data_IF_106837259470
#
_entry.id   IF_106837259470
#
_cell.length_a   1.000
_cell.length_b   1.000
_cell.length_c   1.000
_cell.angle_alpha   90.00
_cell.angle_beta   90.00
_cell.angle_gamma   90.00
#
_symmetry.space_group_name_H-M   'P 1'
#
loop_
_entity.id
_entity.type
_entity.pdbx_description
1 polymer ?
#
# COMPACT_ATOMS: atom_id res chain seq x y z
N UNK A 1 -25.84 -8.42 26.52
CA UNK A 1 -24.32 -8.92 25.54
C UNK A 1 -23.93 -7.47 25.40
N UNK A 2 -22.75 -6.84 26.01
CA UNK A 2 -22.12 -5.46 25.57
C UNK A 2 -21.16 -6.15 25.07
N UNK A 3 -21.39 -5.60 24.16
CA UNK A 3 -20.14 -5.75 22.91
C UNK A 3 -19.55 -4.25 23.28
N UNK A 4 -18.54 -4.19 24.18
CA UNK A 4 -17.70 -2.99 24.62
C UNK A 4 -16.30 -3.01 23.37
N UNK A 5 -16.68 -2.38 22.06
CA UNK A 5 -15.94 -1.83 21.00
C UNK A 5 -15.02 -0.79 21.71
N UNK A 6 -13.68 -1.91 21.92
CA UNK A 6 -12.33 -0.79 22.52
C UNK A 6 -12.18 0.04 21.50
N UNK A 7 -12.49 1.56 22.25
CA UNK A 7 -12.03 2.89 21.24
C UNK A 7 -10.88 2.02 20.96
N UNK A 8 -10.65 1.93 19.23
CA UNK A 8 -9.37 1.71 18.84
C UNK A 8 -8.73 3.38 19.12
N UNK A 9 -8.06 3.53 20.15
CA UNK A 9 -6.98 4.85 20.82
C UNK A 9 -6.43 5.70 19.17
N UNK A 10 -6.74 6.89 19.25
CA UNK A 10 -6.10 7.51 17.42
C UNK A 10 -4.66 6.48 16.99
N UNK A 11 -3.85 6.47 18.00
CA UNK A 11 -2.84 6.45 17.59
C UNK A 11 -3.34 4.90 16.99
N UNK A 12 -3.43 4.07 17.17
CA UNK A 12 -3.36 2.11 16.74
C UNK A 12 -3.82 2.65 15.35
N UNK A 13 -5.30 3.72 15.08
CA UNK A 13 -5.45 3.68 13.51
C UNK A 13 -4.59 4.17 13.06
N UNK A 14 -4.08 4.85 13.30
CA UNK A 14 -3.61 5.42 12.37
C UNK A 14 -1.75 4.66 12.19
N UNK A 15 -1.10 3.97 12.41
CA UNK A 15 -0.20 2.70 13.00
C UNK A 15 -0.73 1.83 11.70
N UNK A 16 -2.19 1.18 11.85
CA UNK A 16 -2.67 0.54 11.05
C UNK A 16 -2.81 0.99 9.80
N UNK A 17 -2.94 2.46 9.29
CA UNK A 17 -3.28 2.92 8.13
C UNK A 17 -1.87 2.84 7.71
N UNK A 18 -0.53 2.91 8.84
CA UNK A 18 0.80 3.27 7.66
C UNK A 18 0.89 1.72 7.27
N UNK A 19 0.79 0.90 8.38
CA UNK A 19 1.18 -0.27 7.29
C UNK A 19 0.47 -0.91 6.42
N UNK A 20 -0.34 -0.71 6.11
CA UNK A 20 -1.78 -0.77 4.72
C UNK A 20 -0.66 -0.16 3.91
N UNK A 21 -0.52 1.40 4.25
CA UNK A 21 0.01 2.45 3.02
C UNK A 21 1.63 1.45 2.67
N UNK A 22 2.33 0.76 3.68
CA UNK A 22 3.70 0.22 3.28
C UNK A 22 3.32 -1.19 2.92
N UNK A 23 1.86 -1.49 2.72
CA UNK A 23 1.80 -2.88 1.61
C UNK A 23 1.20 -2.16 -0.20
N UNK A 24 0.93 -1.16 -0.23
CA UNK A 24 0.57 -0.66 -1.38
C UNK A 24 1.77 -0.22 -2.58
N UNK A 25 1.14 0.01 -3.60
CA UNK A 25 2.19 0.06 -4.96
C UNK A 25 3.05 1.18 -3.93
N UNK A 26 4.49 1.29 -4.62
CA UNK A 26 5.62 2.79 -4.68
C UNK A 26 5.07 3.85 -4.94
N UNK A 27 4.58 3.95 -6.12
CA UNK A 27 4.06 5.06 -6.79
C UNK A 27 2.44 5.62 -6.15
N UNK A 28 2.00 4.97 -4.96
CA UNK A 28 1.19 5.61 -4.27
C UNK A 28 1.59 5.93 -2.87
N UNK A 29 2.48 4.97 -2.08
CA UNK A 29 2.69 5.51 -0.66
C UNK A 29 3.20 6.96 -0.70
N UNK A 30 3.91 7.59 -1.41
CA UNK A 30 4.35 9.05 -1.07
C UNK A 30 3.45 9.93 -1.03
N UNK A 31 2.10 10.02 -1.25
CA UNK A 31 0.71 10.41 -1.45
C UNK A 31 0.06 10.09 0.01
N UNK A 32 0.16 8.74 0.02
CA UNK A 32 -1.00 8.23 1.08
C UNK A 32 0.15 8.74 2.23
N UNK A 33 1.06 8.37 2.44
CA UNK A 33 2.09 9.42 3.47
C UNK A 33 1.81 10.34 3.72
N UNK A 34 2.03 11.50 2.94
CA UNK A 34 1.39 12.57 3.53
C UNK A 34 0.46 12.75 3.80
N UNK A 35 -0.64 12.47 3.33
CA UNK A 35 -2.10 12.64 4.19
C UNK A 35 -2.21 12.30 5.05
N UNK A 36 -1.82 11.24 5.64
CA UNK A 36 -1.80 10.52 6.94
C UNK A 36 -1.11 11.24 7.95
N UNK A 37 0.16 11.78 7.48
CA UNK A 37 0.34 12.85 8.13
C UNK A 37 -0.08 14.17 8.33
N UNK A 38 -1.26 14.36 7.19
CA UNK A 38 -1.65 15.55 7.53
C UNK A 38 -2.96 15.66 8.35
N UNK A 39 -3.67 14.50 8.68
CA UNK A 39 -4.15 13.88 9.40
C UNK A 39 -3.80 13.60 10.81
N UNK A 40 -2.64 13.49 11.25
CA UNK A 40 -2.34 13.04 12.10
C UNK A 40 -1.84 14.29 12.87
N UNK A 41 -1.42 15.31 12.35
CA UNK A 41 -1.27 16.36 12.70
C UNK A 41 -2.43 17.81 13.17
N UNK A 42 -3.25 17.60 12.42
CA UNK A 42 -5.00 17.84 12.65
C UNK A 42 -5.54 16.78 13.97
N UNK A 43 -5.48 16.14 14.50
CA UNK A 43 -5.78 14.97 15.01
C UNK A 43 -5.03 15.22 16.80
N UNK A 44 -3.57 16.10 16.62
CA UNK A 44 -3.02 16.48 17.55
C UNK A 44 -3.12 17.55 18.01
N UNK A 45 -3.75 18.53 17.09
CA UNK A 45 -4.44 19.75 17.15
C UNK A 45 -5.82 19.61 17.45
N UNK A 46 -6.27 18.53 18.14
CA UNK A 46 -7.67 18.22 18.48
C UNK A 46 -8.59 18.88 17.29
N UNK A 47 -8.17 19.13 15.99
CA UNK A 47 -9.53 19.67 15.28
C UNK A 47 -9.97 18.78 14.37
N UNK A 48 -11.03 18.36 14.18
CA UNK A 48 -11.63 17.40 13.01
C UNK A 48 -10.74 17.10 11.72
N UNK A 49 -11.20 15.66 11.91
CA UNK A 49 -10.64 14.86 10.87
C UNK A 49 -11.20 13.70 9.95
N UNK A 50 -12.29 14.03 10.84
CA UNK A 50 -13.16 12.36 10.39
C UNK A 50 -12.94 12.31 8.74
N UNK A 51 -13.73 13.35 8.39
CA UNK A 51 -13.87 13.45 6.41
C UNK A 51 -12.62 13.26 5.84
N UNK A 52 -11.19 13.86 6.17
CA UNK A 52 -10.14 13.29 5.94
C UNK A 52 -9.49 11.93 6.14
N UNK A 53 -10.22 11.44 7.03
CA UNK A 53 -9.77 9.86 6.84
C UNK A 53 -10.69 9.22 6.34
N UNK A 54 -12.12 9.38 5.99
CA UNK A 54 -12.61 8.76 5.42
C UNK A 54 -11.97 8.75 3.71
N UNK A 55 -11.47 10.05 3.10
CA UNK A 55 -11.32 9.95 2.22
C UNK A 55 -9.54 9.52 1.75
N UNK A 56 -9.13 9.13 2.92
CA UNK A 56 -7.73 8.76 2.85
C UNK A 56 -8.24 7.04 2.90
N UNK A 57 -9.11 6.73 3.76
CA UNK A 57 -9.78 4.92 3.68
C UNK A 57 -9.76 4.65 2.10
N UNK A 58 -10.87 5.70 1.67
CA UNK A 58 -11.34 5.63 -0.21
C UNK A 58 -10.07 5.35 -0.67
N UNK A 59 -9.15 6.26 -1.00
CA UNK A 59 -8.37 6.17 -1.78
C UNK A 59 -7.03 5.11 -1.35
N UNK A 60 -7.07 4.76 0.03
CA UNK A 60 -6.21 3.49 0.08
C UNK A 60 -6.70 2.19 -0.63
N UNK A 61 -8.05 1.72 -0.29
CA UNK A 61 -8.83 1.22 -0.93
C UNK A 61 -8.62 0.94 -2.54
N UNK A 62 -8.33 2.24 -3.24
CA UNK A 62 -8.16 2.40 -4.66
C UNK A 62 -6.98 1.31 -4.69
N UNK A 63 -5.49 2.06 -4.01
CA UNK A 63 -4.59 1.71 -3.95
C UNK A 63 -4.36 0.54 -3.67
N UNK A 64 -4.86 -0.25 -2.90
CA UNK A 64 -4.92 -1.65 -2.57
C UNK A 64 -5.42 -2.66 -4.03
N UNK A 65 -6.62 -2.00 -4.34
CA UNK A 65 -7.10 -2.71 -6.05
C UNK A 65 -6.20 -2.40 -6.72
N UNK A 66 -5.51 -2.05 -6.79
CA UNK A 66 -4.60 -1.52 -7.95
C UNK A 66 -3.10 -2.56 -8.00
N UNK A 67 -2.63 -2.30 -6.60
CA UNK A 67 -1.64 -3.46 -5.80
C UNK A 67 -2.15 -4.64 -6.64
N UNK A 68 -3.05 -5.22 -6.03
CA UNK A 68 -3.70 -6.60 -6.71
C UNK A 68 -4.56 -7.08 -7.77
N UNK A 69 -4.32 -5.82 -8.75
CA UNK A 69 -4.53 -6.23 -10.09
C UNK A 69 -3.14 -6.34 -10.53
N UNK A 70 -1.70 -6.00 -9.99
CA UNK A 70 -0.73 -6.09 -10.72
C UNK A 70 -0.51 -7.41 -10.17
N UNK A 71 -0.81 -7.53 -9.13
CA UNK A 71 -0.09 -8.90 -8.87
C UNK A 71 -0.71 -10.08 -9.25
N UNK A 72 -1.98 -9.81 -9.60
CA UNK A 72 -3.39 -11.06 -10.68
C UNK A 72 -2.26 -10.67 -11.91
N UNK A 73 -1.77 -9.65 -12.39
CA UNK A 73 -1.15 -9.78 -13.79
C UNK A 73 0.13 -10.76 -14.20
N UNK A 74 -0.46 -11.73 -15.12
CA UNK A 74 0.89 -12.75 -15.97
C UNK A 74 1.59 -11.97 -16.53
N UNK A 75 2.76 -11.90 -16.07
CA UNK A 75 4.06 -12.05 -16.52
C UNK A 75 4.71 -12.86 -17.27
N UNK A 76 4.28 -13.19 -18.47
CA UNK A 76 4.91 -14.04 -19.62
C UNK A 76 5.74 -13.74 -19.98
N UNK A 77 7.29 -14.28 -19.38
CA UNK A 77 8.51 -13.78 -20.07
C UNK A 77 8.82 -14.49 -21.15
N UNK A 78 8.31 -14.50 -22.54
CA UNK A 78 8.74 -14.67 -23.65
C UNK A 78 10.57 -14.20 -24.03
N UNK A 79 11.34 -14.97 -23.99
CA UNK A 79 12.96 -14.81 -24.43
C UNK A 79 12.81 -15.30 -25.91
N UNK A 80 13.53 -14.61 -26.30
CA UNK A 80 13.28 -15.41 -28.25
C UNK A 80 14.86 -16.19 -27.83
N UNK A 81 14.96 -17.24 -28.67
CA UNK A 81 15.66 -18.37 -28.72
C UNK A 81 17.03 -17.49 -29.74
N UNK A 82 16.47 -16.72 -30.50
CA UNK A 82 17.48 -16.31 -31.80
C UNK A 82 18.65 -15.40 -31.12
N UNK A 83 18.51 -15.31 -29.60
CA UNK A 83 19.28 -14.21 -28.40
C UNK A 83 20.47 -15.09 -27.96
N UNK A 84 21.54 -14.90 -28.44
CA UNK A 84 22.75 -15.64 -28.35
C UNK A 84 23.03 -15.50 -26.96
N UNK A 85 22.91 -14.73 -26.38
CA UNK A 85 22.92 -14.63 -24.80
C UNK A 85 22.05 -15.81 -24.23
N UNK A 86 21.30 -16.49 -24.35
CA UNK A 86 20.52 -17.66 -23.85
C UNK A 86 20.95 -19.03 -23.97
N UNK A 87 21.72 -19.43 -24.73
CA UNK A 87 22.65 -20.18 -25.18
C UNK A 87 23.90 -20.68 -24.30
N UNK A 88 23.84 -19.65 -23.38
CA UNK A 88 24.54 -19.34 -21.94
C UNK A 88 24.32 -19.30 -20.81
N UNK A 89 23.30 -20.11 -20.60
CA UNK A 89 22.22 -19.92 -19.19
C UNK A 89 23.27 -20.92 -18.20
N UNK A 90 23.78 -22.22 -19.02
CA UNK A 90 24.60 -23.61 -18.26
C UNK A 90 25.69 -23.12 -17.67
N UNK A 91 26.45 -22.37 -18.45
CA UNK A 91 27.85 -21.55 -17.76
C UNK A 91 27.79 -20.44 -16.34
N UNK A 92 26.36 -19.67 -16.05
CA UNK A 92 25.84 -18.65 -15.41
C UNK A 92 25.82 -19.26 -13.88
N UNK A 93 25.19 -20.59 -13.76
CA UNK A 93 25.19 -21.37 -12.83
C UNK A 93 25.90 -22.21 -12.09
N UNK A 94 27.57 -22.04 -12.60
CA UNK A 94 28.71 -22.55 -11.94
C UNK A 94 29.45 -21.62 -10.69
#
# INVERSE_FOLDING_TARGET
>A
MNQIQPAIHSPDRLASLRERIDACLLADRPRLLRELERIARRARAGKPHDRLLSRLEARLGEAEARRERRLAAPLKLAYPEALPVSARRDDILA
#
